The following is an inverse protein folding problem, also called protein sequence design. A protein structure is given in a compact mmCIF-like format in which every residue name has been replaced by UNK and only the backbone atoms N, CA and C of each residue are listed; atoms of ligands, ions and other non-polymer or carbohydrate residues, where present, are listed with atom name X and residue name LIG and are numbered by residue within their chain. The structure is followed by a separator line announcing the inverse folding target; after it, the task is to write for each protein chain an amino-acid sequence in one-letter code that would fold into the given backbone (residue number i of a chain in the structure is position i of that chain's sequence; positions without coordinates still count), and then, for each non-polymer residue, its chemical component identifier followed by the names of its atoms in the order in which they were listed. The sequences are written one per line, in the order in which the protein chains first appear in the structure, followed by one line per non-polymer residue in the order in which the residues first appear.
data_IF_140646516520
#
_entry.id   IF_140646516520
#
_cell.length_a   1.000
_cell.length_b   1.000
_cell.length_c   1.000
_cell.angle_alpha   90.00
_cell.angle_beta   90.00
_cell.angle_gamma   90.00
#
_symmetry.space_group_name_H-M   'P 1'
#
loop_
_entity.id
_entity.type
_entity.pdbx_description
1 polymer ?
#
# COMPACT_ATOMS: atom_id res chain seq x y z
N UNK A 1 -27.90 -15.27 -23.35
CA UNK A 1 -26.28 -14.89 -23.49
C UNK A 1 -26.26 -16.21 -23.31
N UNK A 2 -25.16 -16.59 -25.23
CA UNK A 2 -25.24 -18.07 -25.16
C UNK A 2 -23.66 -17.63 -25.33
N UNK A 3 -22.90 -18.96 -25.25
CA UNK A 3 -21.06 -19.02 -24.62
C UNK A 3 -20.87 -20.19 -25.77
N UNK A 4 -20.13 -19.94 -26.64
CA UNK A 4 -19.34 -21.21 -27.27
C UNK A 4 -18.90 -22.16 -26.21
N UNK A 5 -18.65 -23.44 -26.20
CA UNK A 5 -18.02 -24.42 -26.02
C UNK A 5 -16.75 -24.31 -26.11
N UNK A 6 -15.80 -23.47 -27.04
CA UNK A 6 -14.53 -23.38 -27.18
C UNK A 6 -13.90 -22.13 -26.21
N UNK A 7 -14.85 -21.57 -25.58
CA UNK A 7 -14.41 -20.51 -24.56
C UNK A 7 -14.43 -21.22 -23.35
N UNK A 8 -14.77 -22.43 -23.10
CA UNK A 8 -14.42 -23.24 -21.88
C UNK A 8 -12.80 -22.96 -21.22
N UNK A 9 -12.84 -22.51 -20.35
CA UNK A 9 -11.33 -21.94 -19.49
C UNK A 9 -10.92 -23.31 -18.76
N UNK A 10 -10.09 -24.30 -19.52
CA UNK A 10 -9.67 -25.35 -18.88
C UNK A 10 -11.07 -26.46 -18.13
N UNK A 11 -10.76 -27.74 -17.53
CA UNK A 11 -11.98 -28.66 -18.03
C UNK A 11 -12.80 -28.46 -16.53
N UNK A 12 -14.20 -29.25 -17.32
CA UNK A 12 -15.89 -28.40 -16.80
C UNK A 12 -15.43 -28.83 -15.22
N UNK A 13 -16.24 -27.92 -14.58
CA UNK A 13 -16.17 -27.59 -13.35
C UNK A 13 -15.23 -27.51 -12.62
N UNK A 14 -13.86 -27.34 -13.21
CA UNK A 14 -12.45 -26.74 -12.30
C UNK A 14 -12.50 -25.66 -11.92
N UNK A 15 -12.96 -24.81 -12.06
CA UNK A 15 -13.00 -23.41 -12.22
C UNK A 15 -12.63 -22.86 -11.34
N UNK A 16 -13.16 -22.93 -10.19
CA UNK A 16 -13.19 -22.34 -8.60
C UNK A 16 -11.54 -22.73 -8.08
N UNK A 17 -11.33 -24.13 -8.09
CA UNK A 17 -9.62 -24.47 -7.85
C UNK A 17 -8.77 -24.05 -8.95
N UNK A 18 -8.37 -23.98 -10.20
CA UNK A 18 -7.52 -23.69 -11.24
C UNK A 18 -7.00 -22.08 -11.23
N UNK A 19 -9.10 -21.54 -11.37
CA UNK A 19 -8.61 -20.05 -11.85
C UNK A 19 -8.82 -19.70 -10.79
N UNK A 20 -9.86 -19.35 -9.93
CA UNK A 20 -10.68 -18.59 -8.73
C UNK A 20 -9.48 -18.09 -8.11
N UNK A 21 -8.95 -19.63 -7.36
CA UNK A 21 -8.16 -19.70 -6.41
C UNK A 21 -6.46 -19.07 -7.09
N UNK A 22 -6.18 -19.48 -7.71
CA UNK A 22 -4.37 -19.66 -8.34
C UNK A 22 -4.50 -17.82 -8.60
N UNK A 23 -5.84 -17.41 -8.99
CA UNK A 23 -5.85 -15.71 -9.36
C UNK A 23 -5.85 -15.07 -7.81
N UNK A 24 -6.78 -15.46 -7.54
CA UNK A 24 -6.49 -14.53 -5.72
C UNK A 24 -5.38 -14.64 -4.74
N UNK A 25 -4.61 -15.65 -5.27
CA UNK A 25 -3.51 -15.86 -4.80
C UNK A 25 -2.42 -14.91 -5.64
N UNK A 26 -2.35 -14.95 -6.46
CA UNK A 26 -1.28 -13.78 -7.23
C UNK A 26 -2.16 -12.23 -6.88
N UNK A 27 -3.32 -12.09 -7.25
CA UNK A 27 -4.15 -11.14 -7.00
C UNK A 27 -3.29 -10.49 -5.44
N UNK A 28 -3.36 -11.42 -5.07
CA UNK A 28 -2.61 -10.76 -2.76
C UNK A 28 -1.67 -10.08 -3.28
N UNK A 29 -0.98 -10.57 -3.94
CA UNK A 29 0.73 -10.51 -4.21
C UNK A 29 0.74 -9.25 -5.00
N UNK A 30 -0.25 -8.76 -5.79
CA UNK A 30 -0.14 -7.39 -6.89
C UNK A 30 -0.34 -6.59 -5.82
N UNK A 31 -1.93 -6.46 -5.46
CA UNK A 31 -2.35 -5.70 -4.39
C UNK A 31 -1.46 -5.15 -3.27
N UNK A 32 -0.95 -5.95 -2.96
CA UNK A 32 0.56 -5.79 -1.60
C UNK A 32 1.37 -4.70 -2.08
N UNK A 33 1.71 -5.11 -3.49
CA UNK A 33 2.41 -3.78 -3.73
C UNK A 33 2.32 -2.59 -4.03
N UNK A 34 0.81 -2.33 -4.64
CA UNK A 34 0.17 -1.25 -4.53
C UNK A 34 -0.07 -0.59 -3.35
N UNK A 35 -0.12 -1.65 -2.39
CA UNK A 35 -0.39 -0.46 -0.82
C UNK A 35 0.82 -0.34 0.12
N UNK A 36 1.88 -0.88 -0.61
CA UNK A 36 3.72 -0.46 0.24
C UNK A 36 4.23 1.12 -0.92
N UNK A 37 3.57 1.13 -2.25
CA UNK A 37 3.59 2.31 -2.68
C UNK A 37 2.91 3.29 -2.34
N UNK A 38 1.48 3.25 -2.14
CA UNK A 38 0.40 3.90 -1.15
C UNK A 38 1.23 4.77 0.01
N UNK A 39 1.46 3.63 0.76
CA UNK A 39 2.04 3.99 2.17
C UNK A 39 3.16 5.36 2.30
N UNK A 40 4.09 5.02 1.69
CA UNK A 40 5.26 5.59 0.90
C UNK A 40 4.58 7.40 0.62
N UNK A 41 4.24 7.38 -0.37
CA UNK A 41 3.61 8.72 -1.12
C UNK A 41 2.46 9.45 -0.17
N UNK A 42 2.09 8.26 0.62
CA UNK A 42 1.46 9.36 1.95
C UNK A 42 2.09 9.56 3.31
N UNK A 43 3.20 8.82 3.69
CA UNK A 43 4.13 8.85 4.30
C UNK A 43 4.78 10.93 3.99
N UNK A 44 5.43 10.99 2.55
CA UNK A 44 5.97 11.98 2.20
C UNK A 44 5.35 12.83 1.99
N UNK A 45 3.89 12.80 1.98
CA UNK A 45 3.39 13.82 1.62
C UNK A 45 2.85 14.57 2.95
N UNK A 46 2.58 13.41 4.14
CA UNK A 46 2.63 13.89 5.31
C UNK A 46 3.94 14.76 6.00
N UNK A 47 4.64 14.05 5.81
CA UNK A 47 6.74 14.98 5.81
C UNK A 47 6.43 16.53 5.60
N UNK A 48 6.07 16.35 3.91
CA UNK A 48 6.25 17.56 3.29
C UNK A 48 5.22 18.83 3.42
N UNK A 49 3.96 18.23 4.36
CA UNK A 49 3.09 19.50 4.75
C UNK A 49 3.37 19.74 6.54
N UNK A 50 3.78 18.39 6.92
CA UNK A 50 4.14 18.90 8.97
C UNK A 50 5.31 19.76 8.49
N UNK A 51 6.45 20.57 7.66
CA UNK A 51 7.40 21.22 7.26
C UNK A 51 6.75 22.63 6.88
N UNK A 52 5.24 22.78 5.96
CA UNK A 52 4.78 23.68 5.51
C UNK A 52 3.73 24.53 6.74
N UNK A 53 3.18 23.55 7.63
CA UNK A 53 2.15 23.98 8.45
C UNK A 53 2.81 24.57 9.34
N UNK A 54 2.26 26.54 9.86
CA UNK A 54 2.56 26.70 10.97
C UNK A 54 1.92 26.61 11.65
N UNK A 55 1.98 26.31 13.06
CA UNK A 55 0.92 26.84 14.09
C UNK A 55 1.52 27.13 15.94
N UNK A 56 0.96 27.74 16.25
CA UNK A 56 1.84 28.56 17.91
C UNK A 56 3.15 28.85 17.32
N UNK A 57 3.54 29.43 16.35
CA UNK A 57 4.51 30.54 15.69
C UNK A 57 5.80 29.42 15.57
N UNK A 58 5.52 28.31 15.28
CA UNK A 58 6.33 27.34 14.40
C UNK A 58 6.02 26.30 13.97
N UNK A 59 6.32 25.42 13.02
CA UNK A 59 6.20 24.79 12.38
C UNK A 59 5.60 23.26 12.29
N UNK A 60 4.84 22.68 12.58
CA UNK A 60 4.20 21.34 13.54
C UNK A 60 4.81 20.39 13.59
N UNK A 61 6.10 20.16 12.42
CA UNK A 61 7.07 19.53 12.46
C UNK A 61 7.88 19.57 13.67
N UNK A 62 7.78 20.56 14.49
CA UNK A 62 8.48 20.74 15.38
C UNK A 62 8.23 19.84 17.04
N UNK A 63 6.61 19.69 17.15
CA UNK A 63 5.98 19.17 18.37
C UNK A 63 6.70 17.93 18.17
N UNK A 64 6.84 17.43 19.40
CA UNK A 64 7.60 16.16 19.90
C UNK A 64 6.27 14.76 19.68
N UNK A 65 4.95 15.01 19.73
CA UNK A 65 3.82 14.15 19.31
C UNK A 65 3.87 13.68 18.02
N UNK A 66 4.09 15.03 16.96
CA UNK A 66 4.24 14.43 15.72
C UNK A 66 5.83 13.72 15.11
N UNK A 67 7.02 14.00 15.69
CA UNK A 67 7.76 13.64 15.47
C UNK A 67 7.50 11.92 15.88
N UNK A 68 7.17 11.57 16.87
CA UNK A 68 7.07 10.43 17.41
C UNK A 68 6.30 9.64 16.19
N UNK A 69 5.08 10.06 16.38
CA UNK A 69 4.04 9.16 15.26
C UNK A 69 5.07 9.35 13.87
N UNK A 70 5.90 10.30 13.04
CA UNK A 70 6.57 9.66 12.16
C UNK A 70 7.88 8.95 11.89
N UNK A 71 8.27 9.11 13.24
CA UNK A 71 9.04 7.50 13.63
C UNK A 71 8.25 6.44 13.84
N UNK A 72 7.48 6.25 13.54
CA UNK A 72 7.00 5.33 14.03
C UNK A 72 6.51 4.54 12.82
N UNK A 73 5.59 5.39 11.74
CA UNK A 73 5.41 4.86 10.83
C UNK A 73 6.72 4.48 9.48
N UNK A 74 7.79 5.90 9.51
CA UNK A 74 8.80 5.81 9.12
C UNK A 74 10.50 5.16 9.67
N UNK A 75 10.14 4.50 10.10
CA UNK A 75 10.88 3.27 10.75
C UNK A 75 12.30 2.34 9.70
N UNK A 76 11.64 2.55 8.65
CA UNK A 76 12.33 1.75 7.35
C UNK A 76 13.22 3.02 6.74
N UNK A 77 13.31 4.42 7.24
CA UNK A 77 14.09 5.13 6.73
C UNK A 77 15.19 5.78 7.71
N UNK A 78 14.95 5.27 8.79
CA UNK A 78 15.67 6.07 10.17
C UNK A 78 17.12 5.53 10.55
N UNK A 79 16.86 3.47 9.95
CA UNK A 79 17.88 2.51 9.97
C UNK A 79 19.32 2.46 8.86
N UNK A 80 18.78 3.73 8.13
CA UNK A 80 20.13 3.66 6.67
C UNK A 80 21.15 4.62 7.45
N UNK A 81 20.83 5.53 8.23
CA UNK A 81 21.86 6.57 8.61
C UNK A 81 22.62 6.06 10.22
N UNK A 82 23.24 5.40 10.16
CA UNK A 82 23.82 4.58 11.50
C UNK A 82 25.21 4.40 11.44
#
# INVERSE_FOLDING_TARGET
MYVPDENLLGPLHSGFLRIGKATLEWERTVLLAALMGGMENILENCIRYSWQRQQFGKSILNFLQLRKRLREFGFIYVQQEG
#
